data_IF_257159653652
#
_entry.id   IF_257159653652
#
_cell.length_a   1.000
_cell.length_b   1.000
_cell.length_c   1.000
_cell.angle_alpha   90.00
_cell.angle_beta   90.00
_cell.angle_gamma   90.00
#
_symmetry.space_group_name_H-M   'P 1'
#
loop_
_entity.id
_entity.type
_entity.pdbx_description
1 polymer ?
#
# COMPACT_ATOMS: atom_id res chain seq x y z
N UNK A 1 -17.98 0.13 -14.27
CA UNK A 1 -16.95 -0.54 -14.50
C UNK A 1 -16.47 -0.91 -15.30
N UNK A 2 -15.48 -0.64 -16.34
CA UNK A 2 -14.70 -1.13 -17.52
C UNK A 2 -14.53 -2.32 -16.31
N UNK A 3 -15.03 -3.76 -16.99
CA UNK A 3 -14.67 -4.91 -15.98
C UNK A 3 -13.19 -5.02 -16.51
N UNK A 4 -12.33 -4.30 -15.16
CA UNK A 4 -10.99 -5.17 -15.01
C UNK A 4 -11.26 -7.17 -14.99
N UNK A 5 -10.59 -7.96 -15.93
CA UNK A 5 -10.58 -9.08 -15.55
C UNK A 5 -9.45 -9.09 -14.71
N UNK A 6 -10.11 -9.27 -12.96
CA UNK A 6 -9.19 -9.17 -12.13
C UNK A 6 -8.79 -10.92 -11.03
N UNK A 7 -8.05 -11.69 -11.75
CA UNK A 7 -7.21 -12.80 -11.96
C UNK A 7 -6.55 -12.97 -10.82
N UNK A 8 -6.74 -12.86 -9.38
CA UNK A 8 -5.70 -13.29 -8.18
C UNK A 8 -5.77 -14.31 -7.77
N UNK A 9 -5.13 -15.40 -7.71
CA UNK A 9 -5.36 -16.92 -7.02
C UNK A 9 -5.30 -16.57 -5.97
N UNK A 10 -5.79 -17.67 -5.09
CA UNK A 10 -5.57 -18.07 -3.94
C UNK A 10 -3.90 -18.74 -3.87
N UNK A 11 -3.96 -18.08 -2.36
CA UNK A 11 -2.10 -18.13 -2.53
C UNK A 11 -1.90 -19.05 -0.78
N UNK A 12 -0.89 -19.60 0.02
CA UNK A 12 -0.44 -19.54 1.27
C UNK A 12 -0.09 -18.29 1.82
N UNK A 13 1.10 -17.90 1.10
CA UNK A 13 1.60 -16.31 0.83
C UNK A 13 1.96 -15.23 -0.26
N UNK A 14 1.31 -13.94 0.30
CA UNK A 14 1.43 -12.87 -0.52
C UNK A 14 2.62 -12.38 -0.37
N UNK A 15 3.96 -12.18 -1.30
CA UNK A 15 5.03 -11.51 -0.93
C UNK A 15 4.98 -9.95 -1.28
N UNK A 16 5.09 -9.13 -0.42
CA UNK A 16 5.23 -7.83 -0.92
C UNK A 16 6.58 -7.56 -0.60
N UNK A 17 7.10 -6.71 -2.09
CA UNK A 17 8.45 -6.73 -2.81
C UNK A 17 8.86 -4.84 -3.49
N UNK A 18 9.82 -4.37 -2.88
CA UNK A 18 10.02 -3.09 -3.34
C UNK A 18 9.90 -2.79 -5.24
N UNK A 19 9.98 -3.75 -5.92
CA UNK A 19 9.62 -3.78 -7.24
C UNK A 19 11.02 -3.22 -8.08
N UNK A 20 10.35 -1.81 -8.72
CA UNK A 20 11.81 -0.85 -8.94
C UNK A 20 12.49 -0.68 -8.37
N UNK A 21 12.43 -0.39 -7.01
CA UNK A 21 13.54 0.01 -6.39
C UNK A 21 14.32 -1.16 -5.49
N UNK A 22 14.39 -2.24 -6.32
CA UNK A 22 15.01 -3.47 -5.60
C UNK A 22 16.30 -3.50 -6.13
N UNK A 23 17.66 -3.36 -5.46
CA UNK A 23 18.44 -4.31 -6.19
C UNK A 23 18.76 -5.35 -6.43
N UNK A 24 19.31 -5.97 -7.47
CA UNK A 24 19.88 -7.19 -8.09
C UNK A 24 19.66 -8.10 -6.99
N UNK A 25 20.82 -8.08 -5.52
CA UNK A 25 20.55 -8.76 -4.13
C UNK A 25 19.02 -8.74 -3.63
N UNK A 26 18.26 -7.61 -3.81
CA UNK A 26 17.10 -7.70 -3.20
C UNK A 26 16.77 -8.88 -3.88
N UNK A 27 16.30 -8.57 -5.37
CA UNK A 27 15.62 -9.91 -6.34
C UNK A 27 16.34 -10.73 -6.56
N UNK A 28 17.28 -11.30 -6.15
CA UNK A 28 17.89 -12.42 -5.94
C UNK A 28 17.18 -13.32 -4.80
N UNK A 29 17.51 -12.23 -3.42
CA UNK A 29 17.06 -13.07 -2.38
C UNK A 29 15.31 -13.63 -2.71
N UNK A 30 14.67 -12.11 -3.07
CA UNK A 30 13.35 -12.76 -3.01
C UNK A 30 13.14 -13.42 -4.34
N UNK A 31 13.38 -13.93 -5.20
CA UNK A 31 12.93 -15.14 -5.80
C UNK A 31 13.54 -16.49 -5.41
N UNK A 32 15.26 -16.38 -4.75
CA UNK A 32 15.39 -17.59 -3.89
C UNK A 32 14.62 -18.00 -2.47
N UNK A 33 13.69 -17.11 -2.07
CA UNK A 33 13.04 -17.22 -1.01
C UNK A 33 11.54 -17.72 -1.52
N UNK A 34 10.90 -17.24 -2.48
CA UNK A 34 9.97 -17.73 -3.02
C UNK A 34 9.97 -19.11 -3.22
N UNK A 35 10.91 -19.58 -4.39
CA UNK A 35 11.70 -20.70 -4.27
C UNK A 35 11.58 -21.75 -3.25
N UNK A 36 12.20 -21.74 -2.08
CA UNK A 36 12.15 -22.11 -1.05
C UNK A 36 10.79 -22.31 -0.56
N UNK A 37 10.18 -21.24 0.07
CA UNK A 37 8.50 -21.68 -0.23
C UNK A 37 7.69 -22.57 -0.80
N UNK A 38 7.90 -22.18 -1.63
CA UNK A 38 7.28 -23.51 -2.95
C UNK A 38 7.66 -24.98 -2.81
N UNK A 39 9.05 -24.67 -2.41
CA UNK A 39 9.82 -26.37 -2.17
C UNK A 39 9.42 -26.81 -0.99
N UNK A 40 8.99 -26.19 0.08
CA UNK A 40 8.14 -26.30 0.82
C UNK A 40 6.76 -26.97 0.77
N UNK A 41 6.16 -26.94 -0.19
CA UNK A 41 4.87 -27.09 -0.82
C UNK A 41 3.83 -26.12 -0.81
N UNK A 42 4.43 -24.44 -0.34
CA UNK A 42 3.17 -23.51 -0.19
C UNK A 42 3.11 -22.91 -2.03
N UNK A 43 2.00 -22.69 -1.52
CA UNK A 43 1.62 -21.43 -2.90
C UNK A 43 1.89 -20.31 -3.06
N UNK A 44 2.87 -19.80 -3.31
CA UNK A 44 3.13 -18.20 -3.38
C UNK A 44 2.62 -17.42 -4.61
N UNK A 45 2.23 -16.26 -4.50
CA UNK A 45 1.89 -15.19 -5.07
C UNK A 45 3.10 -14.39 -4.40
N UNK A 46 3.80 -13.93 -6.03
CA UNK A 46 4.77 -12.89 -6.11
C UNK A 46 4.24 -11.75 -7.03
N UNK A 47 4.38 -10.65 -6.85
CA UNK A 47 3.34 -9.84 -7.94
C UNK A 47 3.95 -9.36 -8.60
N UNK A 48 6.00 -9.08 -8.89
CA UNK A 48 6.55 -9.28 -10.00
C UNK A 48 6.38 -10.16 -11.19
N UNK A 49 5.76 -11.25 -10.51
CA UNK A 49 5.68 -12.52 -11.91
C UNK A 49 4.29 -12.69 -11.88
N UNK A 50 3.21 -12.78 -11.32
CA UNK A 50 2.17 -13.19 -10.65
C UNK A 50 0.88 -12.22 -11.17
N UNK A 51 1.32 -10.94 -11.21
CA UNK A 51 0.37 -9.25 -11.22
C UNK A 51 0.95 -9.14 -12.94
N UNK A 52 0.23 -8.87 -13.83
CA UNK A 52 0.07 -8.21 -15.38
C UNK A 52 0.75 -7.02 -14.70
N UNK A 53 2.26 -6.75 -14.99
CA UNK A 53 3.01 -4.90 -15.05
C UNK A 53 2.82 -4.06 -15.68
N UNK A 54 1.79 -4.26 -16.91
CA UNK A 54 1.49 -3.85 -18.06
C UNK A 54 0.38 -2.78 -17.99
N UNK A 55 0.11 -1.95 -16.97
CA UNK A 55 -0.60 -1.18 -16.58
C UNK A 55 0.26 0.35 -16.20
N UNK A 56 0.03 1.28 -17.22
CA UNK A 56 0.37 2.61 -16.90
C UNK A 56 0.09 3.55 -16.09
N UNK A 57 -1.09 3.12 -15.57
CA UNK A 57 -1.94 3.69 -14.71
C UNK A 57 -1.52 3.31 -13.09
N UNK A 58 -1.49 1.96 -12.64
CA UNK A 58 -1.36 1.49 -11.86
C UNK A 58 -2.88 0.65 -11.46
N UNK A 59 -3.42 1.29 -11.26
CA UNK A 59 -5.28 1.20 -10.59
C UNK A 59 -5.07 -0.72 -10.66
N UNK A 60 -4.75 -0.70 -11.82
CA UNK A 60 -5.60 -2.67 -11.86
C UNK A 60 -4.74 -3.46 -11.04
N UNK A 61 -3.18 -2.91 -11.52
CA UNK A 61 -2.21 -3.89 -10.43
C UNK A 61 -2.41 -3.73 -8.62
N UNK A 62 -3.05 -2.32 -8.74
CA UNK A 62 -3.66 -2.35 -6.89
C UNK A 62 -4.84 -3.57 -6.68
N UNK A 63 -5.64 -2.97 -7.50
CA UNK A 63 -6.97 -3.83 -7.31
C UNK A 63 -6.37 -5.52 -7.55
N UNK A 64 -5.86 -6.21 -8.52
CA UNK A 64 -4.91 -7.36 -8.37
C UNK A 64 -4.65 -7.77 -7.17
N UNK A 65 -3.95 -6.59 -6.72
CA UNK A 65 -2.80 -7.14 -5.46
C UNK A 65 -3.75 -7.18 -4.34
N UNK A 66 -5.13 -6.00 -4.28
CA UNK A 66 -5.63 -5.89 -2.96
C UNK A 66 -6.55 -7.39 -2.90
N UNK A 67 -6.86 -8.01 -4.50
CA UNK A 67 -7.65 -9.38 -4.14
C UNK A 67 -6.66 -10.68 -3.84
N UNK A 68 -6.01 -10.75 -4.26
CA UNK A 68 -4.66 -11.86 -3.89
C UNK A 68 -4.11 -11.53 -2.62
N UNK A 69 -3.98 -10.16 -1.41
CA UNK A 69 -4.33 -9.78 -0.20
C UNK A 69 -5.33 -10.60 0.38
N UNK A 70 -6.32 -10.37 0.03
CA UNK A 70 -7.56 -10.81 0.53
C UNK A 70 -7.87 -12.67 0.65
N UNK A 71 -7.05 -13.31 -0.66
CA UNK A 71 -7.27 -14.72 -0.37
C UNK A 71 -6.10 -15.08 -0.05
N UNK A 72 -4.91 -14.41 0.34
CA UNK A 72 -3.87 -15.36 0.87
C UNK A 72 -3.94 -15.50 2.39
N UNK A 73 -3.67 -16.80 2.93
CA UNK A 73 -3.31 -16.89 4.30
C UNK A 73 -2.25 -15.97 5.02
N UNK A 74 -1.25 -15.51 4.55
CA UNK A 74 -0.43 -14.59 5.35
C UNK A 74 0.16 -14.14 4.25
N UNK A 75 1.10 -12.88 4.76
CA UNK A 75 1.81 -11.74 3.83
C UNK A 75 3.02 -11.60 4.38
N UNK A 76 4.23 -11.87 3.13
CA UNK A 76 5.06 -11.98 4.00
C UNK A 76 6.47 -10.77 2.92
N UNK A 77 6.51 -9.20 4.18
CA UNK A 77 7.06 -8.40 3.45
C UNK A 77 8.31 -8.68 3.66
N UNK A 78 9.11 -7.56 2.26
CA UNK A 78 10.91 -7.26 2.41
C UNK A 78 10.44 -6.06 2.30
N UNK A 79 11.44 -5.30 3.85
CA UNK A 79 11.45 -4.05 3.71
C UNK A 79 12.75 -3.07 3.78
N UNK A 80 12.78 -2.16 2.97
CA UNK A 80 13.66 -1.32 2.12
C UNK A 80 13.65 0.12 2.65
N UNK A 81 12.82 0.76 3.32
CA UNK A 81 11.85 1.72 3.85
C UNK A 81 11.73 2.68 2.54
N UNK A 82 12.03 2.56 1.45
CA UNK A 82 12.30 2.98 -0.17
C UNK A 82 10.65 3.33 -1.20
N UNK A 83 10.35 1.92 -0.95
CA UNK A 83 9.41 1.37 -1.79
C UNK A 83 7.66 1.95 -1.44
N UNK A 84 7.41 3.17 -2.28
CA UNK A 84 5.52 3.19 -1.97
C UNK A 84 5.20 1.96 -2.23
N UNK A 85 5.49 1.62 -2.86
CA UNK A 85 4.59 0.76 -2.90
C UNK A 85 4.59 -0.50 -1.75
N UNK A 86 5.68 -0.92 -1.23
CA UNK A 86 5.39 -1.58 -0.10
C UNK A 86 4.80 -0.83 0.93
N UNK A 87 5.04 0.62 1.20
CA UNK A 87 4.12 0.95 2.11
C UNK A 87 2.58 0.86 2.23
N UNK A 88 2.02 1.18 0.88
CA UNK A 88 0.95 0.96 0.61
C UNK A 88 -0.12 -0.85 0.66
N UNK A 89 1.12 -2.01 0.71
CA UNK A 89 0.43 -3.01 0.31
C UNK A 89 0.86 -3.31 2.15
N UNK A 90 1.70 -3.32 2.88
CA UNK A 90 1.33 -3.14 3.92
C UNK A 90 0.81 -2.43 4.78
N UNK A 91 -0.19 -1.39 4.15
CA UNK A 91 -1.52 -0.61 4.66
C UNK A 91 -2.56 -1.91 4.60
N UNK A 92 -2.67 -1.99 3.13
CA UNK A 92 -3.84 -3.10 2.78
C UNK A 92 -3.38 -4.21 3.45
N UNK A 93 -2.99 -4.48 3.55
CA UNK A 93 -2.24 -6.37 4.23
C UNK A 93 -2.96 -5.85 5.92
N UNK A 94 -2.45 -4.82 6.42
CA UNK A 94 -3.06 -4.75 8.09
C UNK A 94 -4.04 -4.78 7.82
N UNK A 95 -4.97 -4.32 7.20
CA UNK A 95 -6.22 -3.36 7.12
C UNK A 95 -7.01 -4.97 6.83
N UNK A 96 -6.65 -5.88 6.21
CA UNK A 96 -7.44 -7.10 6.05
C UNK A 96 -6.86 -8.07 7.07
N UNK A 97 -6.23 -7.69 8.14
CA UNK A 97 -6.15 -8.15 9.04
C UNK A 97 -5.12 -9.41 8.81
N UNK A 98 -4.46 -9.35 7.79
CA UNK A 98 -3.46 -10.83 7.48
C UNK A 98 -2.50 -11.08 8.42
N UNK A 99 -2.15 -12.27 8.88
CA UNK A 99 -0.33 -12.37 9.25
C UNK A 99 0.44 -11.82 8.82
N UNK A 100 1.42 -11.11 9.27
CA UNK A 100 2.44 -10.01 8.55
C UNK A 100 4.04 -10.53 8.79
N UNK A 101 4.73 -11.33 8.31
CA UNK A 101 5.88 -11.68 8.88
C UNK A 101 6.97 -10.48 8.10
N UNK A 102 7.95 -10.14 8.60
CA UNK A 102 9.17 -9.31 7.81
C UNK A 102 10.61 -10.34 7.72
N UNK A 103 10.43 -10.40 6.15
CA UNK A 103 11.49 -11.39 5.78
C UNK A 103 13.05 -10.60 5.08
N UNK A 104 14.17 -11.39 5.24
CA UNK A 104 15.27 -10.87 4.46
C UNK A 104 15.87 -9.28 5.10
N UNK A 105 15.48 -8.91 6.80
CA UNK A 105 15.63 -7.85 7.38
C UNK A 105 15.48 -8.12 8.68
N UNK A 106 16.49 -7.00 9.45
CA UNK A 106 16.45 -6.88 10.86
C UNK A 106 15.07 -6.28 11.76
N UNK A 107 14.12 -6.04 10.64
CA UNK A 107 12.81 -5.59 10.78
C UNK A 107 11.68 -6.48 11.29
N UNK A 108 11.50 -6.73 12.30
CA UNK A 108 10.07 -7.63 12.98
C UNK A 108 9.14 -7.42 13.03
N UNK A 109 8.56 -5.62 13.45
CA UNK A 109 7.00 -5.58 13.39
C UNK A 109 7.44 -4.30 11.97
N UNK A 110 5.28 -3.63 11.96
CA UNK A 110 5.36 -2.53 11.94
C UNK A 110 5.61 -1.26 12.50
N UNK A 111 6.58 -1.50 13.81
CA UNK A 111 6.94 -0.60 14.81
C UNK A 111 8.44 -0.26 14.47
N UNK A 112 9.23 -1.47 14.47
CA UNK A 112 10.80 -1.45 13.70
C UNK A 112 10.77 -0.96 12.15
N UNK A 113 9.62 -1.01 11.72
CA UNK A 113 9.58 -0.77 10.44
C UNK A 113 9.51 0.48 9.83
N UNK A 114 8.41 1.47 10.25
CA UNK A 114 7.65 3.00 10.37
C UNK A 114 9.27 3.53 11.32
N UNK A 115 9.23 3.12 12.41
CA UNK A 115 10.66 3.76 13.40
C UNK A 115 11.77 3.77 12.87
N UNK A 116 12.19 3.13 11.74
CA UNK A 116 13.67 3.07 11.27
C UNK A 116 13.43 4.01 10.47
N UNK A 117 12.28 4.57 9.71
CA UNK A 117 12.14 5.48 9.02
C UNK A 117 12.63 6.93 9.50
N UNK A 118 12.87 6.97 10.79
CA UNK A 118 13.51 8.34 11.31
C UNK A 118 11.84 9.31 11.47
N UNK A 119 10.83 9.04 11.18
CA UNK A 119 9.31 9.82 11.20
C UNK A 119 9.25 10.50 12.25
N UNK A 120 9.35 11.73 12.48
CA UNK A 120 9.16 12.67 13.23
C UNK A 120 8.07 13.14 13.48
N UNK A 121 6.88 11.93 13.40
CA UNK A 121 5.45 12.50 13.78
C UNK A 121 4.66 12.93 14.38
N UNK A 122 4.36 14.27 14.16
CA UNK A 122 2.93 14.56 14.95
C UNK A 122 1.86 13.86 15.36
N UNK A 123 1.25 13.22 14.42
CA UNK A 123 0.56 13.13 13.99
C UNK A 123 0.14 11.07 15.20
N UNK A 124 1.40 10.96 15.39
CA UNK A 124 1.99 9.44 16.51
C UNK A 124 1.68 10.67 17.72
N UNK A 125 1.81 11.61 17.93
CA UNK A 125 1.16 11.99 19.24
C UNK A 125 2.54 11.23 20.63
N UNK A 126 3.74 10.87 20.17
CA UNK A 126 4.50 10.15 20.77
C UNK A 126 4.28 8.61 20.98
N UNK A 127 2.97 8.22 20.74
CA UNK A 127 2.29 6.91 20.76
C UNK A 127 3.11 5.92 19.62
N UNK A 128 3.60 4.21 19.66
CA UNK A 128 3.79 3.44 18.69
C UNK A 128 2.66 3.40 17.83
N UNK A 129 3.70 2.95 16.44
CA UNK A 129 3.47 3.10 15.04
C UNK A 129 1.82 2.10 15.15
N UNK A 130 2.22 0.77 15.91
CA UNK A 130 1.04 0.00 15.36
C UNK A 130 -0.16 0.56 16.55
N UNK A 131 -0.08 1.24 17.27
CA UNK A 131 -0.96 1.94 18.43
C UNK A 131 -2.29 3.04 17.37
N UNK A 132 -0.99 3.96 16.43
CA UNK A 132 -1.54 4.45 15.47
C UNK A 132 -2.20 3.97 14.72
N UNK A 133 -1.90 2.96 14.03
CA UNK A 133 -2.25 2.02 13.22
C UNK A 133 -3.87 1.45 13.25
N UNK A 134 -3.62 0.79 14.44
CA UNK A 134 -5.31 0.36 15.02
C UNK A 134 -6.04 1.55 15.55
N UNK A 135 -5.74 2.58 15.90
CA UNK A 135 -6.98 3.91 15.98
C UNK A 135 -7.29 4.08 14.09
N UNK A 136 -6.58 4.21 13.86
CA UNK A 136 -6.97 5.07 11.79
C UNK A 136 -7.81 3.50 11.71
N UNK A 137 -7.46 2.32 11.51
CA UNK A 137 -8.19 1.04 11.21
C UNK A 137 -9.38 1.14 12.03
N UNK A 138 -9.72 1.57 13.29
CA UNK A 138 -11.10 2.14 13.77
C UNK A 138 -12.11 3.16 13.21
N UNK A 139 -10.96 3.90 12.41
CA UNK A 139 -11.89 5.13 12.53
C UNK A 139 -12.64 4.85 10.96
N UNK A 140 -11.42 4.06 9.98
CA UNK A 140 -11.68 3.51 8.28
C UNK A 140 -12.91 2.23 8.57
N UNK A 141 -13.30 1.64 10.25
CA UNK A 141 -14.07 0.82 9.91
C UNK A 141 -15.62 1.36 10.86
N UNK A 142 -15.34 2.75 10.72
CA UNK A 142 -16.94 2.79 11.44
C UNK A 142 -17.40 3.43 10.27
N UNK A 143 -18.69 3.26 10.08
CA UNK A 143 -19.72 3.58 9.57
C UNK A 143 -20.12 4.97 9.34
N UNK A 144 -19.91 5.73 10.18
CA UNK A 144 -19.93 7.38 10.19
C UNK A 144 -18.88 7.83 10.21
N UNK A 145 -17.89 7.15 9.35
CA UNK A 145 -16.58 8.38 9.10
C UNK A 145 -16.53 9.39 7.90
N UNK A 146 -17.03 9.83 7.50
CA UNK A 146 -16.96 11.06 6.94
C UNK A 146 -15.92 11.77 6.10
N UNK A 147 -14.99 11.10 6.18
CA UNK A 147 -13.55 11.15 5.55
C UNK A 147 -12.76 11.75 6.20
N UNK A 148 -11.62 11.93 5.61
CA UNK A 148 -10.05 12.40 6.47
C UNK A 148 -9.52 12.95 5.29
N UNK A 149 -8.51 13.79 5.62
CA UNK A 149 -7.22 14.84 4.64
C UNK A 149 -6.17 14.21 4.46
N UNK A 150 -5.22 14.46 3.62
CA UNK A 150 -3.90 14.36 3.67
C UNK A 150 -3.05 15.35 2.64
N UNK A 151 -2.15 15.60 3.34
CA UNK A 151 -1.65 16.31 1.91
C UNK A 151 -0.09 15.54 1.36
N UNK A 152 -0.19 15.59 -0.20
CA UNK A 152 0.78 14.91 -0.80
C UNK A 152 2.18 15.43 -0.89
N UNK A 153 3.47 14.90 -0.50
CA UNK A 153 4.69 15.86 -1.19
C UNK A 153 5.74 14.76 -1.37
N UNK A 154 5.55 14.58 -2.24
CA UNK A 154 6.94 13.54 -2.55
C UNK A 154 8.15 13.35 -1.83
N UNK A 155 8.88 14.46 -1.43
CA UNK A 155 9.67 14.57 -0.28
C UNK A 155 9.55 14.79 1.34
N UNK A 156 8.00 14.61 1.08
CA UNK A 156 7.85 14.50 2.64
C UNK A 156 8.13 13.13 3.95
N UNK A 157 7.95 13.45 5.12
CA UNK A 157 8.60 11.66 5.20
C UNK A 157 7.21 11.73 5.64
N UNK A 158 5.82 12.03 6.13
CA UNK A 158 4.79 11.73 5.97
C UNK A 158 4.03 10.68 5.21
N UNK A 159 4.48 10.76 3.49
CA UNK A 159 4.62 9.68 2.71
C UNK A 159 4.02 8.59 3.02
N UNK A 160 4.74 7.81 3.44
CA UNK A 160 5.39 6.46 3.91
C UNK A 160 3.47 6.27 4.62
N UNK A 161 3.12 6.72 5.64
CA UNK A 161 2.23 7.48 6.37
C UNK A 161 1.33 7.40 6.07
N UNK A 162 0.91 8.20 4.91
CA UNK A 162 -0.26 8.39 3.39
C UNK A 162 -0.18 7.19 3.05
N UNK A 163 1.16 6.94 2.41
CA UNK A 163 0.79 5.51 1.68
C UNK A 163 -0.20 4.34 2.48
N UNK A 164 0.40 4.11 3.66
CA UNK A 164 -0.14 2.83 4.15
C UNK A 164 -1.61 3.22 4.93
N UNK A 165 -2.30 4.08 5.23
CA UNK A 165 -3.56 4.33 5.25
C UNK A 165 -4.21 4.43 4.28
N UNK A 166 -3.75 4.90 3.06
CA UNK A 166 -4.75 4.90 1.61
C UNK A 166 -4.40 3.62 1.41
N UNK A 167 -3.54 2.88 1.42
CA UNK A 167 -3.87 1.29 1.55
C UNK A 167 -4.34 0.76 2.30
N UNK A 168 -4.86 1.24 3.67
CA UNK A 168 -6.14 0.80 4.63
C UNK A 168 -6.95 0.82 3.79
N UNK A 169 -7.34 2.13 3.76
CA UNK A 169 -8.88 2.73 2.75
C UNK A 169 -8.93 2.19 1.78
N UNK A 170 -8.04 2.11 0.42
CA UNK A 170 -8.02 1.05 -0.35
C UNK A 170 -8.46 -0.44 -0.42
N UNK A 171 -8.00 -1.07 0.68
CA UNK A 171 -8.45 -2.15 1.34
C UNK A 171 -9.77 -2.61 1.90
N UNK A 172 -10.10 -1.56 2.70
CA UNK A 172 -11.84 -0.94 2.91
C UNK A 172 -12.79 -0.67 2.13
N UNK A 173 -12.32 -0.57 0.95
CA UNK A 173 -13.48 -0.20 -0.44
C UNK A 173 -13.81 0.87 0.33
N UNK A 174 -13.06 2.06 0.80
CA UNK A 174 -13.30 3.16 1.18
C UNK A 174 -13.40 4.08 -0.43
N UNK A 175 -14.63 4.77 -0.52
CA UNK A 175 -14.12 5.68 -1.79
C UNK A 175 -12.77 6.98 -1.33
N UNK A 176 -12.15 7.16 -2.59
CA UNK A 176 -11.11 8.53 -2.43
C UNK A 176 -11.20 8.83 -3.66
N UNK A 177 -11.04 10.23 -2.84
CA UNK A 177 -11.19 11.68 -4.07
C UNK A 177 -10.50 12.35 -3.29
N UNK A 178 -9.93 13.50 -4.53
CA UNK A 178 -9.37 13.96 -4.56
C UNK A 178 -9.60 15.70 -4.03
N UNK A 179 -9.88 16.89 -3.49
CA UNK A 179 -10.02 17.74 -3.14
C UNK A 179 -9.81 18.93 -4.07
N UNK A 180 -8.42 18.62 -4.99
CA UNK A 180 -7.87 19.34 -5.99
C UNK A 180 -7.34 18.66 -6.81
N UNK A 181 -8.31 18.07 -7.90
CA UNK A 181 -7.67 17.34 -9.04
C UNK A 181 -6.97 17.77 -9.82
N UNK A 182 -7.48 19.33 -10.03
CA UNK A 182 -6.69 20.07 -10.94
C UNK A 182 -4.89 19.88 -10.94
N UNK A 183 -5.03 20.47 -9.74
CA UNK A 183 -3.24 20.17 -8.64
C UNK A 183 -2.47 18.96 -9.24
N UNK A 184 -3.24 17.61 -9.23
CA UNK A 184 -2.10 16.59 -9.68
C UNK A 184 -2.07 16.49 -10.85
N UNK A 185 -0.82 16.41 -10.78
CA UNK A 185 0.11 15.93 -12.38
C UNK A 185 -0.01 14.68 -12.82
N UNK A 186 -0.39 14.51 -13.75
CA UNK A 186 -0.24 12.88 -14.28
C UNK A 186 1.55 12.21 -14.57
N UNK A 187 1.91 11.88 -14.68
CA UNK A 187 3.25 10.93 -14.49
C UNK A 187 3.21 10.33 -15.64
N UNK A 188 4.11 10.03 -16.54
CA UNK A 188 4.03 9.32 -17.80
C UNK A 188 4.22 8.14 -17.34
N UNK A 189 4.71 7.34 -16.26
CA UNK A 189 4.88 6.11 -16.01
C UNK A 189 3.86 6.38 -14.38
N UNK A 190 3.50 4.29 -14.47
CA UNK A 190 2.59 4.25 -13.36
C UNK A 190 3.25 4.78 -12.06
N UNK A 191 2.30 5.24 -11.19
CA UNK A 191 2.26 5.97 -10.01
C UNK A 191 0.87 6.29 -9.32
N UNK A 192 0.68 6.33 -7.80
CA UNK A 192 0.17 6.24 -6.60
C UNK A 192 -0.98 7.83 -7.40
N UNK A 193 -0.57 9.25 -7.93
CA UNK A 193 -0.58 10.05 -8.40
C UNK A 193 -2.01 10.00 -9.71
N UNK A 194 -1.21 8.79 -10.48
CA UNK A 194 -2.20 8.39 -11.78
C UNK A 194 -3.42 7.46 -11.34
N UNK A 195 -3.38 6.53 -9.95
CA UNK A 195 -4.18 5.80 -9.44
C UNK A 195 -5.06 6.62 -8.75
N UNK A 196 -4.86 7.62 -7.89
CA UNK A 196 -5.72 8.36 -7.03
C UNK A 196 -6.57 9.24 -8.23
N UNK A 197 -5.79 10.49 -9.31
CA UNK A 197 -6.95 10.69 -10.32
C UNK A 197 -7.56 9.55 -10.93
N UNK A 198 -7.72 8.29 -11.59
CA UNK A 198 -8.70 7.36 -11.89
C UNK A 198 -9.79 7.02 -10.70
N UNK A 199 -9.12 6.37 -9.57
CA UNK A 199 -10.28 6.43 -8.16
C UNK A 199 -10.93 7.81 -8.47
N UNK A 200 -10.77 9.34 -8.63
CA UNK A 200 -11.43 10.26 -8.45
C UNK A 200 -12.71 10.55 -9.51
N UNK A 201 -12.24 9.78 -10.34
CA UNK A 201 -12.81 9.89 -11.86
C UNK A 201 -14.24 8.60 -11.52
N UNK A 202 -14.08 7.41 -10.36
CA UNK A 202 -15.08 6.43 -10.60
C UNK A 202 -15.94 6.47 -8.83
N UNK A 203 -15.16 7.16 -8.33
CA UNK A 203 -16.15 7.80 -7.13
C UNK A 203 -17.32 8.12 -7.33
N UNK A 204 -18.08 7.46 -5.98
CA UNK A 204 -19.92 7.85 -6.12
C UNK A 204 -20.60 8.05 -4.74
N UNK A 205 -19.63 8.24 -4.11
CA UNK A 205 -19.94 8.01 -2.45
C UNK A 205 -19.87 9.55 -1.56
N UNK A 206 -20.41 9.31 -0.35
CA UNK A 206 -20.25 10.29 0.55
C UNK A 206 -18.94 10.72 1.59
N UNK A 207 -18.19 9.41 1.47
CA UNK A 207 -16.83 9.28 2.72
C UNK A 207 -15.57 9.68 1.79
N UNK A 208 -14.39 10.53 2.63
CA UNK A 208 -13.57 11.07 1.69
C UNK A 208 -12.33 10.80 2.32
N UNK A 209 -11.16 10.23 1.47
CA UNK A 209 -10.20 10.81 1.92
C UNK A 209 -9.49 11.34 0.53
N UNK A 210 -9.51 13.45 1.46
CA UNK A 210 -8.97 13.99 -0.05
C UNK A 210 -7.09 14.09 0.02
N UNK A 211 -7.03 14.44 -0.86
CA UNK A 211 -5.55 14.64 -1.27
C UNK A 211 -5.56 15.87 -1.52
N UNK A 212 -4.28 16.94 -0.77
CA UNK A 212 -3.91 18.20 -1.59
C UNK A 212 -2.84 18.01 -1.68
N UNK A 213 -2.35 18.69 -3.27
CA UNK A 213 -0.80 18.99 -3.10
C UNK A 213 -0.75 20.60 -2.43
N UNK A 214 -0.29 21.16 -1.79
CA UNK A 214 0.12 22.53 -1.23
C UNK A 214 1.13 22.65 -1.78
N UNK A 215 0.44 24.36 -2.65
CA UNK A 215 0.92 25.49 -3.04
C UNK A 215 2.38 25.66 -2.18
N UNK A 216 2.96 25.20 -2.53
CA UNK A 216 4.07 26.93 -1.54
C UNK A 216 3.47 28.04 -1.46
N UNK A 217 3.29 28.05 -0.07
CA UNK A 217 2.85 29.43 -0.13
C UNK A 217 4.08 30.07 0.46
N UNK A 218 4.37 30.86 -0.40
CA UNK A 218 5.57 32.11 -0.19
C UNK A 218 5.25 32.92 0.87
#
# INVERSE_FOLDING_TARGET
MTEFEINAKESDIFVISPDREATAEEKNFLENYVREQEKEGKIVYFPSRDTDQNDPVGLRICLTNREAIRKTKEVHAYFNGRSQGTFFDLGMSFMAKKPLYFIGTKIKTLDDAFGSLGLECPELRGMKFSEWAEKERAILEDVNFLGRGYNWEENNPKLALFLFNFGMAFMADIDIYLKNPREVKRTLHKSFQNVLLELHKICKGDIYLYYTTVPNID
#
